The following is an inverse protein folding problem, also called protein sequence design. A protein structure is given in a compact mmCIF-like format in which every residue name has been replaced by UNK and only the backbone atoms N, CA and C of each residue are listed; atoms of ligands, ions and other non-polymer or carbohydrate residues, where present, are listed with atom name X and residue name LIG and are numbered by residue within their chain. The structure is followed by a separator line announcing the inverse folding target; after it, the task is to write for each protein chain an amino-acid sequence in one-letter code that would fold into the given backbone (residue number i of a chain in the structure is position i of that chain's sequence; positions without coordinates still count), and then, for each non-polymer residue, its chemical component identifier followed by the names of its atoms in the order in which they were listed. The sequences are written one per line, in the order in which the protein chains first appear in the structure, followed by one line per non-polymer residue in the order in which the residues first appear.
data_IF_031269710348
#
_entry.id   IF_031269710348
#
_cell.length_a   1.000
_cell.length_b   1.000
_cell.length_c   1.000
_cell.angle_alpha   90.00
_cell.angle_beta   90.00
_cell.angle_gamma   90.00
#
_symmetry.space_group_name_H-M   'P 1'
#
loop_
_entity.id
_entity.type
_entity.pdbx_description
1 polymer ?
#
# COMPACT_ATOMS: atom_id res chain seq x y z
N UNK A 1 -6.51 6.42 4.97
CA UNK A 1 -7.88 6.13 4.39
C UNK A 1 -8.88 7.27 4.32
N UNK A 2 -8.82 8.70 5.00
CA UNK A 2 -9.55 9.51 5.24
C UNK A 2 -9.00 10.26 3.76
N UNK A 3 -7.97 10.18 3.38
CA UNK A 3 -7.82 11.26 1.84
C UNK A 3 -8.73 10.22 0.78
N UNK A 4 -8.44 8.88 0.80
CA UNK A 4 -9.19 8.02 0.06
C UNK A 4 -10.85 8.09 -0.32
N UNK A 5 -11.16 8.40 1.04
CA UNK A 5 -12.49 8.81 1.44
C UNK A 5 -12.90 10.00 0.65
N UNK A 6 -11.71 11.25 0.32
CA UNK A 6 -12.70 12.71 -0.01
C UNK A 6 -12.24 12.28 -1.29
N UNK A 7 -11.05 11.79 -1.70
CA UNK A 7 -10.99 11.33 -3.13
C UNK A 7 -11.89 10.70 -3.87
N UNK A 8 -13.00 9.44 -3.46
CA UNK A 8 -14.04 8.84 -3.80
C UNK A 8 -15.22 9.67 -3.71
N UNK A 9 -15.16 10.67 -3.24
CA UNK A 9 -16.11 11.63 -2.24
C UNK A 9 -16.25 12.50 -3.80
N UNK A 10 -15.33 12.75 -4.83
CA UNK A 10 -15.01 13.89 -5.51
C UNK A 10 -14.78 13.01 -7.20
N UNK A 11 -14.70 12.30 -6.67
CA UNK A 11 -14.62 11.36 -8.14
C UNK A 11 -15.64 9.92 -8.45
N UNK A 12 -16.79 9.47 -8.24
CA UNK A 12 -17.33 8.29 -7.62
C UNK A 12 -16.46 7.49 -8.40
N UNK A 13 -15.92 7.46 -9.71
CA UNK A 13 -15.17 6.18 -10.45
C UNK A 13 -14.42 6.09 -10.04
N UNK A 14 -13.21 6.43 -9.59
CA UNK A 14 -11.93 5.76 -9.16
C UNK A 14 -12.22 5.07 -8.17
N UNK A 15 -11.15 3.97 -8.64
CA UNK A 15 -10.83 2.82 -8.03
C UNK A 15 -9.58 2.85 -6.97
N UNK A 16 -9.56 2.72 -6.05
CA UNK A 16 -8.75 2.74 -5.29
C UNK A 16 -8.05 1.03 -4.89
N UNK A 17 -7.11 0.72 -4.74
CA UNK A 17 -6.32 0.11 -4.35
C UNK A 17 -5.37 0.12 -2.95
N UNK A 18 -5.34 -0.36 -1.59
CA UNK A 18 -4.64 -0.37 -0.67
C UNK A 18 -3.99 -1.23 -0.40
N UNK A 19 -2.32 -0.76 -0.98
CA UNK A 19 -1.65 -1.83 -0.55
C UNK A 19 -0.63 -1.59 0.63
N UNK A 20 -0.71 -2.80 2.03
CA UNK A 20 -0.25 -2.64 2.72
C UNK A 20 0.63 -4.09 3.28
N UNK A 21 1.05 -4.04 4.44
CA UNK A 21 1.77 -5.33 4.92
C UNK A 21 1.08 -5.34 5.76
N UNK A 22 1.20 -6.93 6.18
CA UNK A 22 0.56 -7.75 7.17
C UNK A 22 0.00 -7.37 8.46
N UNK A 23 0.56 -6.36 9.03
CA UNK A 23 0.93 -6.19 10.30
C UNK A 23 -0.39 -4.60 10.40
N UNK A 24 -0.69 -4.27 9.28
CA UNK A 24 -1.72 -3.31 9.04
C UNK A 24 -3.41 -3.61 9.15
N UNK A 25 -3.54 -4.82 8.81
CA UNK A 25 -4.64 -5.49 8.77
C UNK A 25 -5.50 -5.10 10.37
N UNK A 26 -4.26 -5.34 11.21
CA UNK A 26 -5.68 -5.05 12.61
C UNK A 26 -5.69 -3.44 12.81
N UNK A 27 -5.09 -2.83 12.20
CA UNK A 27 -5.02 -0.99 12.55
C UNK A 27 -6.74 -0.64 11.49
N UNK A 28 -7.22 -1.46 10.60
CA UNK A 28 -8.36 -0.97 9.77
C UNK A 28 -9.61 -0.70 10.87
N UNK A 29 -9.84 0.64 10.80
CA UNK A 29 -10.67 1.04 10.88
C UNK A 29 -12.34 -0.09 10.44
N UNK A 30 -13.36 -0.69 11.01
CA UNK A 30 -14.30 -0.97 10.15
C UNK A 30 -14.52 -0.14 8.96
N UNK A 31 -14.73 -0.13 7.76
CA UNK A 31 -15.73 0.34 6.75
C UNK A 31 -15.23 -0.02 5.90
N UNK A 32 -14.93 -1.38 4.95
CA UNK A 32 -14.65 -0.88 3.25
C UNK A 32 -15.90 -0.55 2.36
N UNK A 33 -15.59 0.59 1.60
CA UNK A 33 -16.02 1.15 1.00
C UNK A 33 -16.01 0.17 -0.64
N UNK A 34 -17.42 0.30 -1.67
CA UNK A 34 -17.19 -0.77 -2.36
C UNK A 34 -16.60 -0.55 -3.44
N UNK A 35 -15.01 0.52 -3.53
CA UNK A 35 -13.94 0.11 -4.59
C UNK A 35 -12.58 -0.21 -3.91
N UNK A 36 -12.86 -0.47 -2.84
CA UNK A 36 -11.71 -1.02 -2.34
C UNK A 36 -10.65 -2.35 -2.53
N UNK A 37 -10.09 -2.59 -2.95
CA UNK A 37 -8.93 -3.73 -3.43
C UNK A 37 -8.03 -3.78 -2.17
N UNK A 38 -7.86 -4.54 -1.34
CA UNK A 38 -6.52 -4.32 -0.65
C UNK A 38 -5.32 -5.92 -0.90
N UNK A 39 -4.38 -5.64 -1.39
CA UNK A 39 -2.97 -6.13 -1.47
C UNK A 39 -2.07 -6.49 -0.06
N UNK A 40 -1.86 -7.24 0.29
CA UNK A 40 -1.31 -7.88 1.25
C UNK A 40 0.15 -8.05 0.91
N UNK A 41 1.32 -7.20 1.45
CA UNK A 41 2.51 -8.11 1.03
C UNK A 41 3.17 -8.01 2.31
N UNK A 42 3.83 -9.32 2.55
CA UNK A 42 4.44 -9.56 3.70
C UNK A 42 6.33 -9.62 3.86
N UNK A 43 6.67 -8.04 4.23
CA UNK A 43 7.87 -8.12 4.76
C UNK A 43 8.25 -9.19 5.89
N UNK A 44 9.38 -9.90 5.71
CA UNK A 44 9.45 -10.92 6.71
C UNK A 44 9.18 -10.61 8.33
N UNK A 45 8.71 -11.55 8.74
CA UNK A 45 7.80 -11.42 10.18
C UNK A 45 8.07 -11.15 11.32
N UNK A 46 8.81 -9.47 11.37
CA UNK A 46 9.57 -8.37 12.23
C UNK A 46 8.23 -7.68 12.61
N UNK A 47 7.98 -8.12 13.63
CA UNK A 47 6.33 -6.90 14.00
C UNK A 47 7.31 -5.61 14.46
N UNK A 48 6.50 -4.31 13.43
CA UNK A 48 7.57 -3.15 14.16
C UNK A 48 7.45 -2.42 15.43
N UNK A 49 6.65 -3.09 16.56
CA UNK A 49 7.02 -3.50 17.65
C UNK A 49 8.27 -3.66 18.44
N UNK A 50 8.77 -4.84 17.80
CA UNK A 50 9.86 -5.47 18.26
C UNK A 50 11.38 -4.84 17.64
N UNK A 51 11.29 -4.11 16.56
CA UNK A 51 12.67 -3.77 16.30
C UNK A 51 12.74 -3.05 14.59
N UNK A 52 11.88 -1.65 15.19
CA UNK A 52 11.91 -1.09 14.08
C UNK A 52 12.98 -0.70 13.38
N UNK A 53 13.84 -0.50 13.58
CA UNK A 53 14.85 -0.38 12.68
C UNK A 53 15.72 -1.41 11.71
N UNK A 54 15.45 -2.96 11.92
CA UNK A 54 14.99 -3.76 10.93
C UNK A 54 14.15 -3.72 10.45
N UNK A 55 12.80 -3.56 10.95
CA UNK A 55 11.69 -3.41 10.08
C UNK A 55 12.00 -2.74 8.94
N UNK A 56 12.40 -1.20 9.39
CA UNK A 56 12.49 -0.75 8.46
C UNK A 56 13.90 -0.75 7.22
N UNK A 57 14.42 -1.33 7.57
CA UNK A 57 15.54 -1.73 6.55
C UNK A 57 14.97 -2.74 5.91
N UNK A 58 14.26 -3.77 6.30
CA UNK A 58 13.08 -5.20 5.40
C UNK A 58 12.52 -4.21 4.29
N UNK A 59 11.49 -3.53 4.70
CA UNK A 59 10.72 -2.31 4.21
C UNK A 59 11.52 -1.99 3.10
N UNK A 60 13.12 -1.35 3.22
CA UNK A 60 13.03 -0.56 2.14
C UNK A 60 13.93 -1.48 1.03
N UNK A 61 14.32 -2.42 1.44
CA UNK A 61 14.80 -3.58 0.96
C UNK A 61 14.62 -4.77 0.09
N UNK A 62 13.39 -4.75 0.89
CA UNK A 62 12.60 -6.56 0.45
C UNK A 62 11.73 -6.18 -0.72
N UNK A 63 10.52 -4.79 -0.14
CA UNK A 63 9.07 -4.79 -0.43
C UNK A 63 8.97 -3.94 -1.99
N UNK A 64 10.02 -3.46 -3.01
CA UNK A 64 9.96 -3.30 -4.09
C UNK A 64 8.94 -4.04 -5.09
N UNK A 65 10.10 -4.77 -4.95
CA UNK A 65 9.91 -6.29 -6.12
C UNK A 65 8.46 -6.91 -5.38
N UNK A 66 7.84 -7.34 -4.67
CA UNK A 66 6.79 -7.92 -4.26
C UNK A 66 5.62 -6.61 -4.84
N UNK A 67 6.06 -4.81 -5.12
CA UNK A 67 5.01 -4.01 -4.84
C UNK A 67 5.03 -3.69 -6.64
N UNK A 68 6.08 -4.29 -7.17
CA UNK A 68 5.75 -4.10 -8.61
C UNK A 68 5.20 -5.46 -9.34
N UNK A 69 5.39 -6.58 -8.85
CA UNK A 69 4.38 -7.64 -8.64
C UNK A 69 2.79 -7.55 -8.82
N UNK A 70 2.65 -6.82 -7.29
CA UNK A 70 0.92 -6.21 -7.57
C UNK A 70 0.90 -5.34 -8.67
N UNK A 71 1.72 -4.60 -8.77
CA UNK A 71 0.97 -3.58 -9.95
C UNK A 71 0.79 -4.05 -11.49
N UNK A 72 1.67 -5.10 -11.47
CA UNK A 72 1.62 -5.93 -13.18
C UNK A 72 -0.01 -7.17 -12.77
N UNK A 73 -0.68 -7.29 -11.96
CA UNK A 73 -1.59 -8.02 -12.11
C UNK A 73 -2.81 -7.32 -11.44
N UNK A 74 -2.94 -5.86 -10.97
CA UNK A 74 -3.99 -5.07 -10.95
C UNK A 74 -5.07 -4.52 -12.12
N UNK A 75 -5.97 -5.00 -12.50
CA UNK A 75 -6.55 -4.71 -13.52
C UNK A 75 -7.84 -3.34 -12.70
N UNK A 76 -8.35 -2.63 -13.32
CA UNK A 76 -7.37 -1.85 -14.64
C UNK A 76 -6.45 -1.53 -14.45
N UNK A 77 -5.28 -0.99 -15.11
CA UNK A 77 -3.82 -0.75 -15.20
C UNK A 77 -4.00 0.66 -14.22
N UNK A 78 -2.51 0.84 -13.55
CA UNK A 78 -2.50 1.78 -12.37
C UNK A 78 -2.46 2.79 -13.06
N UNK A 79 -3.17 4.34 -12.67
CA UNK A 79 -3.19 5.12 -13.21
C UNK A 79 -2.25 6.07 -12.38
N UNK A 80 -2.15 6.30 -11.17
CA UNK A 80 -1.35 6.93 -10.07
C UNK A 80 -1.39 6.20 -9.27
N UNK A 81 0.02 6.18 -8.46
CA UNK A 81 0.08 5.72 -6.92
C UNK A 81 0.68 7.02 -6.41
N UNK A 82 -0.12 6.58 -4.70
CA UNK A 82 -0.05 7.80 -3.73
C UNK A 82 1.12 6.50 -2.53
N UNK A 83 2.25 7.26 -2.51
CA UNK A 83 3.26 6.33 -1.73
C UNK A 83 3.46 7.22 -0.03
N UNK A 84 3.73 6.60 0.87
CA UNK A 84 3.81 7.34 1.92
C UNK A 84 5.77 8.11 1.71
N UNK A 85 6.00 8.65 1.80
CA UNK A 85 6.97 9.67 1.73
C UNK A 85 7.85 8.90 2.51
N UNK A 86 8.24 8.30 3.24
CA UNK A 86 9.34 7.42 3.68
C UNK A 86 9.76 6.17 3.23
N UNK A 87 8.62 5.54 1.94
CA UNK A 87 9.24 4.90 1.04
C UNK A 87 9.70 4.69 -0.32
N UNK A 88 11.35 5.68 -0.15
CA UNK A 88 11.58 5.55 -1.30
C UNK A 88 12.04 4.99 -2.41
N UNK A 89 11.78 4.37 -2.20
CA UNK A 89 11.56 2.49 -3.60
C UNK A 89 10.32 3.26 -4.57
N UNK A 90 9.07 3.78 -3.75
CA UNK A 90 7.98 4.01 -4.44
C UNK A 90 8.21 5.04 -5.50
N UNK A 91 9.18 5.94 -5.37
CA UNK A 91 9.44 7.27 -6.32
C UNK A 91 9.65 6.61 -7.78
N UNK A 92 10.67 5.40 -7.89
CA UNK A 92 11.66 4.99 -9.01
C UNK A 92 10.12 4.27 -9.81
N UNK A 93 9.02 4.08 -9.21
CA UNK A 93 8.09 2.93 -9.75
C UNK A 93 7.25 4.18 -11.14
N UNK A 94 7.08 5.43 -9.94
CA UNK A 94 6.59 6.56 -10.69
C UNK A 94 6.50 7.39 -12.14
N UNK A 95 7.69 6.46 -13.01
CA UNK A 95 8.01 7.36 -14.15
C UNK A 95 6.92 6.79 -15.37
#
# INVERSE_FOLDING_TARGET
MNLCKLLASGKPDILITFVVTEEWLGCRSSEPKPNDSIVLIDPTPIFVGVDFPRFYEAVMTEMETPFEEVLDHIDPPVTAIIGDVELRWAIDLGN
#
